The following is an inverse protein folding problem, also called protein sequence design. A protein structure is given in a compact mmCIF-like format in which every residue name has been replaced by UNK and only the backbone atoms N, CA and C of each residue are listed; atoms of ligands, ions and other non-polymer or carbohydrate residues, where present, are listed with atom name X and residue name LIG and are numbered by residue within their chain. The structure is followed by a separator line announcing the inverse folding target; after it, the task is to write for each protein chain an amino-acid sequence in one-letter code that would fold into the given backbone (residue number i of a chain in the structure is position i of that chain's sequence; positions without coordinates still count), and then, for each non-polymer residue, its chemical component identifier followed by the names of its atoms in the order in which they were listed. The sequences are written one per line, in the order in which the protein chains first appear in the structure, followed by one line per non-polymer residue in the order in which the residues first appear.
data_IF_297968931136
#
_entry.id   IF_297968931136
#
_cell.length_a   1.000
_cell.length_b   1.000
_cell.length_c   1.000
_cell.angle_alpha   90.00
_cell.angle_beta   90.00
_cell.angle_gamma   90.00
#
_symmetry.space_group_name_H-M   'P 1'
#
loop_
_entity.id
_entity.type
_entity.pdbx_description
1 polymer ?
#
# COMPACT_ATOMS: atom_id res chain seq x y z
N UNK A 1 -27.20 -3.35 -2.02
CA UNK A 1 -26.02 -4.25 -1.69
C UNK A 1 -24.69 -3.71 -2.15
N UNK A 2 -23.99 -3.99 -0.61
CA UNK A 2 -22.92 -3.71 -0.19
C UNK A 2 -22.07 -3.83 -1.29
N UNK A 3 -21.10 -2.73 -2.47
CA UNK A 3 -20.21 -3.46 -3.52
C UNK A 3 -18.97 -4.00 -2.97
N UNK A 4 -18.37 -3.79 -1.26
CA UNK A 4 -17.01 -4.04 -1.10
C UNK A 4 -17.78 -5.97 -1.17
N UNK A 5 -19.08 -6.09 -0.13
CA UNK A 5 -19.06 -7.93 -0.29
C UNK A 5 -19.38 -8.19 -1.29
N UNK A 6 -19.81 -7.96 -2.37
CA UNK A 6 -19.31 -8.18 -4.03
C UNK A 6 -17.87 -8.36 -4.53
N UNK A 7 -17.24 -7.77 -4.28
CA UNK A 7 -15.85 -7.92 -4.36
C UNK A 7 -15.01 -8.77 -3.06
N UNK A 8 -15.41 -8.99 -2.00
CA UNK A 8 -14.74 -10.23 -1.22
C UNK A 8 -15.48 -11.49 -1.84
N UNK A 9 -16.33 -11.40 -2.41
CA UNK A 9 -16.87 -12.67 -2.97
C UNK A 9 -16.80 -12.71 -4.57
N UNK A 10 -15.90 -12.42 -4.79
CA UNK A 10 -15.16 -12.97 -6.63
C UNK A 10 -14.14 -13.49 -6.30
N UNK A 11 -13.58 -14.65 -7.02
CA UNK A 11 -12.58 -15.67 -7.49
C UNK A 11 -11.10 -14.87 -7.85
N UNK A 12 -11.23 -13.45 -7.51
CA UNK A 12 -9.80 -12.90 -8.23
C UNK A 12 -9.75 -11.40 -7.35
N UNK A 13 -7.89 -11.28 -7.05
CA UNK A 13 -7.79 -9.87 -6.51
C UNK A 13 -8.11 -8.82 -7.35
N UNK A 14 -8.46 -7.69 -6.28
CA UNK A 14 -8.87 -6.38 -6.94
C UNK A 14 -7.35 -5.19 -5.84
N UNK A 15 -6.46 -5.14 -7.16
CA UNK A 15 -5.60 -3.93 -6.82
C UNK A 15 -5.13 -2.64 -7.38
N UNK A 16 -4.65 -1.54 -6.77
CA UNK A 16 -4.71 -0.73 -7.48
C UNK A 16 -3.03 -0.17 -7.14
N UNK A 17 -2.31 -0.09 -8.28
CA UNK A 17 -0.82 -0.12 -8.48
C UNK A 17 -0.84 1.82 -9.15
N UNK A 18 -0.71 2.66 -7.76
CA UNK A 18 -0.48 3.95 -8.03
C UNK A 18 1.05 3.96 -8.83
N UNK A 19 1.18 4.90 -9.60
CA UNK A 19 2.24 5.56 -10.43
C UNK A 19 2.43 6.75 -10.31
N UNK A 20 3.11 7.14 -9.09
CA UNK A 20 3.56 9.07 -9.37
C UNK A 20 4.34 9.50 -10.35
N UNK A 21 4.03 10.20 -10.96
CA UNK A 21 4.70 11.12 -11.98
C UNK A 21 5.37 12.24 -11.36
N UNK A 22 6.24 12.26 -12.14
CA UNK A 22 7.22 13.40 -11.91
C UNK A 22 6.81 14.88 -12.12
N UNK A 23 5.91 15.14 -13.01
CA UNK A 23 5.02 15.99 -13.70
C UNK A 23 4.86 17.41 -12.18
N UNK A 24 5.41 18.38 -12.75
CA UNK A 24 5.24 20.20 -12.36
C UNK A 24 4.79 20.56 -13.03
N UNK A 25 3.88 21.37 -12.73
CA UNK A 25 3.08 22.28 -13.62
C UNK A 25 4.12 23.61 -13.43
N UNK A 26 4.17 24.46 -14.43
CA UNK A 26 5.77 25.53 -14.88
C UNK A 26 4.29 26.84 -14.66
N UNK A 27 3.46 27.03 -14.38
CA UNK A 27 2.91 28.32 -14.16
C UNK A 27 2.21 28.18 -12.53
N UNK A 28 2.63 29.53 -11.90
CA UNK A 28 1.68 30.27 -11.16
C UNK A 28 0.19 30.27 -11.14
N UNK A 29 0.22 29.93 -10.54
CA UNK A 29 -1.75 29.55 -10.30
C UNK A 29 -2.57 31.05 -10.66
N UNK A 30 -3.17 30.86 -11.80
CA UNK A 30 -4.16 31.58 -12.06
C UNK A 30 -5.40 31.84 -11.41
N UNK A 31 -5.69 33.50 -11.76
CA UNK A 31 -7.17 33.22 -10.50
C UNK A 31 -8.39 32.18 -10.96
N UNK A 32 -8.16 31.82 -12.12
CA UNK A 32 -9.04 31.17 -12.60
C UNK A 32 -9.44 29.46 -12.82
N UNK A 33 -9.64 29.09 -11.66
CA UNK A 33 -9.40 27.31 -11.21
C UNK A 33 -9.85 26.83 -12.78
N UNK A 34 -10.66 26.78 -13.09
CA UNK A 34 -11.33 26.85 -14.46
C UNK A 34 -10.43 26.32 -15.79
N UNK A 35 -9.29 27.61 -15.96
CA UNK A 35 -8.57 27.54 -16.66
C UNK A 35 -7.43 27.50 -16.26
N UNK A 36 -6.76 27.16 -15.22
CA UNK A 36 -5.78 26.37 -14.60
C UNK A 36 -5.95 24.91 -14.51
N UNK A 37 -7.53 24.86 -14.42
CA UNK A 37 -7.55 23.50 -14.39
C UNK A 37 -7.28 22.57 -16.42
N UNK A 38 -7.74 23.42 -17.41
CA UNK A 38 -7.94 23.19 -18.43
C UNK A 38 -6.39 23.19 -18.84
N UNK A 39 -5.49 23.92 -18.78
CA UNK A 39 -4.03 24.15 -19.12
C UNK A 39 -3.63 23.52 -18.47
N UNK A 40 -3.83 22.92 -17.09
CA UNK A 40 -3.24 22.02 -17.01
C UNK A 40 -3.23 20.62 -17.08
N UNK A 41 -4.43 20.25 -17.41
CA UNK A 41 -4.57 19.06 -18.01
C UNK A 41 -4.10 19.19 -19.42
N UNK A 42 -4.20 20.03 -20.43
CA UNK A 42 -3.02 20.12 -21.45
C UNK A 42 -1.76 20.01 -21.66
N UNK A 43 -0.96 20.76 -20.01
CA UNK A 43 0.62 20.38 -19.67
C UNK A 43 0.37 18.91 -19.56
N UNK A 44 -0.67 18.13 -18.96
CA UNK A 44 -0.36 16.49 -18.83
C UNK A 44 0.13 15.99 -19.96
N UNK A 45 -1.15 16.32 -21.23
CA UNK A 45 -1.21 15.37 -22.45
C UNK A 45 0.11 16.50 -23.28
N UNK A 46 0.99 17.20 -23.12
CA UNK A 46 1.82 17.42 -23.42
C UNK A 46 3.48 16.64 -22.93
N UNK A 47 3.31 16.36 -22.25
CA UNK A 47 4.30 15.50 -21.18
C UNK A 47 5.00 14.39 -21.86
N UNK A 48 5.50 14.61 -22.90
CA UNK A 48 5.81 13.16 -23.71
C UNK A 48 6.35 12.05 -22.82
N UNK A 49 7.38 12.80 -21.82
CA UNK A 49 7.90 11.79 -20.74
C UNK A 49 7.05 11.25 -20.25
N UNK A 50 5.83 11.66 -20.07
CA UNK A 50 5.23 10.41 -18.91
C UNK A 50 4.20 10.09 -19.71
N UNK A 51 3.87 10.37 -20.83
CA UNK A 51 2.86 9.37 -22.27
C UNK A 51 4.21 8.23 -22.57
N UNK A 52 5.24 8.32 -22.62
CA UNK A 52 6.17 7.61 -23.11
C UNK A 52 6.20 6.26 -22.38
N UNK A 53 6.19 6.61 -20.46
CA UNK A 53 6.41 5.45 -19.85
C UNK A 53 5.27 4.89 -19.40
N UNK A 54 4.17 5.70 -19.75
CA UNK A 54 2.64 5.16 -19.81
C UNK A 54 2.71 4.24 -21.02
N UNK A 55 2.71 4.28 -22.18
CA UNK A 55 3.01 3.50 -22.92
C UNK A 55 4.24 2.02 -23.08
N UNK A 56 5.14 2.52 -22.31
CA UNK A 56 5.87 1.49 -21.78
C UNK A 56 5.06 0.39 -21.13
N UNK A 57 4.63 0.48 -19.64
CA UNK A 57 3.91 0.25 -18.82
C UNK A 57 3.00 -1.15 -20.06
N UNK A 58 2.34 0.06 -20.46
CA UNK A 58 1.26 -0.98 -21.66
C UNK A 58 1.45 -1.95 -22.13
N UNK A 59 2.24 -1.58 -23.06
CA UNK A 59 3.17 -2.62 -23.56
C UNK A 59 3.82 -3.96 -22.62
N UNK A 60 4.40 -3.52 -21.89
CA UNK A 60 4.82 -4.36 -20.40
C UNK A 60 3.37 -5.60 -20.48
N UNK A 61 1.84 -4.84 -20.12
CA UNK A 61 0.76 -5.43 -19.25
C UNK A 61 0.46 -6.48 -20.92
N UNK A 62 0.34 -5.53 -22.11
CA UNK A 62 0.23 -6.63 -22.96
C UNK A 62 1.04 -8.09 -23.21
N UNK A 63 2.16 -7.66 -23.32
CA UNK A 63 3.49 -8.60 -23.38
C UNK A 63 2.93 -9.92 -21.98
N UNK A 64 2.88 -9.23 -21.31
CA UNK A 64 2.59 -10.31 -20.04
C UNK A 64 0.89 -10.83 -20.00
N UNK A 65 0.29 -11.28 -21.33
CA UNK A 65 -1.14 -11.22 -21.27
C UNK A 65 -1.94 -11.00 -21.08
N UNK A 66 -2.04 -9.83 -20.48
CA UNK A 66 -3.07 -8.64 -20.15
C UNK A 66 -4.10 -8.45 -20.95
N UNK A 67 -5.15 -7.76 -20.97
CA UNK A 67 -6.11 -7.21 -21.80
C UNK A 67 -6.37 -5.74 -21.25
N UNK A 68 -5.58 -4.94 -21.44
CA UNK A 68 -5.50 -3.70 -20.83
C UNK A 68 -6.84 -2.87 -21.53
N UNK A 69 -7.86 -1.65 -20.70
CA UNK A 69 -8.19 -0.59 -21.40
C UNK A 69 -7.63 0.99 -20.74
N UNK A 70 -7.42 1.47 -21.61
CA UNK A 70 -7.20 2.82 -21.34
C UNK A 70 -7.77 4.13 -21.36
N UNK A 71 -7.55 4.57 -20.37
CA UNK A 71 -8.74 5.81 -20.05
C UNK A 71 -8.14 7.08 -20.39
N UNK A 72 -8.44 7.97 -20.79
CA UNK A 72 -8.10 9.68 -21.43
C UNK A 72 -9.39 10.12 -21.61
N UNK A 73 -9.27 11.51 -21.12
CA UNK A 73 -10.16 12.42 -21.09
C UNK A 73 -10.28 13.56 -22.10
N UNK A 74 -9.35 13.14 -23.73
CA UNK A 74 -8.42 13.89 -23.87
C UNK A 74 -8.46 12.88 -25.46
N UNK A 75 -8.77 13.56 -26.59
CA UNK A 75 -8.59 13.04 -28.13
C UNK A 75 -7.47 13.16 -28.29
N UNK A 76 -6.75 13.87 -28.24
CA UNK A 76 -5.09 14.30 -28.64
C UNK A 76 -4.88 13.56 -27.94
N UNK A 77 -4.49 13.41 -26.59
CA UNK A 77 -3.67 12.52 -25.71
C UNK A 77 -4.37 11.15 -26.30
N UNK A 78 -5.06 10.67 -26.93
CA UNK A 78 -5.58 9.24 -27.05
C UNK A 78 -4.80 9.07 -28.49
N UNK A 79 -4.82 9.89 -29.43
CA UNK A 79 -4.17 10.10 -30.97
C UNK A 79 -2.62 9.64 -30.84
N UNK A 80 -2.09 10.33 -29.90
CA UNK A 80 -0.55 9.81 -29.58
C UNK A 80 -0.53 8.08 -28.99
N UNK A 81 -1.50 8.13 -27.71
CA UNK A 81 -1.38 6.66 -27.23
C UNK A 81 -1.48 5.42 -28.68
N UNK A 82 -2.50 5.93 -29.50
CA UNK A 82 -3.04 5.14 -30.50
C UNK A 82 -1.61 4.71 -31.51
N UNK A 83 -1.15 6.24 -31.63
CA UNK A 83 0.24 5.89 -32.82
C UNK A 83 1.52 5.39 -31.97
N UNK A 84 2.01 5.66 -31.09
CA UNK A 84 3.12 4.99 -30.19
C UNK A 84 2.53 3.29 -30.23
N UNK A 85 1.54 2.92 -29.39
CA UNK A 85 1.29 2.02 -29.05
C UNK A 85 1.25 0.43 -30.30
N UNK A 86 0.41 1.41 -31.50
CA UNK A 86 0.22 0.46 -32.90
C UNK A 86 1.82 0.04 -33.11
N UNK A 87 2.53 0.58 -32.90
CA UNK A 87 4.35 0.51 -33.68
C UNK A 87 4.58 -0.88 -32.84
N UNK A 88 4.51 -1.36 -31.82
CA UNK A 88 3.90 -2.94 -30.44
C UNK A 88 3.11 -3.45 -30.69
N UNK A 89 1.83 -3.05 -30.60
CA UNK A 89 0.68 -4.11 -30.31
C UNK A 89 -0.43 -3.96 -31.37
N UNK A 90 -0.15 -5.31 -31.62
CA UNK A 90 -1.04 -5.37 -33.59
C UNK A 90 -2.62 -5.25 -33.34
N UNK A 91 -2.68 -5.18 -32.07
CA UNK A 91 -4.38 -5.39 -31.84
C UNK A 91 -4.97 -3.96 -31.20
N UNK A 92 -4.13 -2.50 -31.53
CA UNK A 92 -4.90 -1.26 -30.86
C UNK A 92 -6.49 -1.21 -31.50
N UNK A 93 -7.67 -1.24 -30.68
CA UNK A 93 -8.75 -0.61 -30.41
C UNK A 93 -9.37 0.49 -30.24
N UNK A 94 -9.63 1.93 -30.60
CA UNK A 94 -9.99 3.09 -30.69
C UNK A 94 -11.42 3.23 -30.83
N UNK A 95 -12.11 3.55 -29.05
CA UNK A 95 -13.29 4.10 -28.66
C UNK A 95 -13.42 5.18 -28.36
N UNK A 96 -13.80 6.20 -29.42
CA UNK A 96 -14.14 7.48 -28.44
C UNK A 96 -15.55 7.88 -28.60
N UNK A 97 -15.65 8.71 -27.72
CA UNK A 97 -17.29 9.46 -27.63
C UNK A 97 -17.53 10.42 -28.71
N UNK A 98 -19.04 10.32 -29.04
CA UNK A 98 -19.38 10.70 -30.38
C UNK A 98 -19.84 9.68 -31.98
N UNK A 99 -18.51 8.67 -31.69
CA UNK A 99 -19.20 7.74 -32.87
C UNK A 99 -20.37 7.18 -33.33
N UNK A 100 -20.72 7.45 -34.66
CA UNK A 100 -21.59 6.63 -35.01
C UNK A 100 -21.97 5.45 -34.67
N UNK A 101 -23.04 5.17 -34.81
CA UNK A 101 -23.57 3.23 -34.56
C UNK A 101 -23.06 2.55 -35.49
N UNK A 102 -22.63 2.72 -36.87
CA UNK A 102 -21.86 2.25 -37.56
C UNK A 102 -20.72 1.31 -37.14
N UNK A 103 -20.31 3.20 -36.76
CA UNK A 103 -18.48 2.86 -36.61
C UNK A 103 -18.14 2.18 -35.02
N UNK A 104 -19.07 2.34 -34.29
CA UNK A 104 -19.50 1.49 -33.03
C UNK A 104 -19.20 0.29 -33.13
N UNK A 105 -20.30 -0.39 -33.97
CA UNK A 105 -20.43 -1.55 -34.27
C UNK A 105 -19.34 -2.55 -35.15
N UNK A 106 -18.34 -1.79 -35.63
CA UNK A 106 -17.56 -1.99 -36.41
C UNK A 106 -16.34 -2.16 -35.96
N UNK A 107 -16.24 -1.21 -34.68
CA UNK A 107 -15.01 -1.38 -33.53
C UNK A 107 -15.40 -2.72 -33.01
N UNK A 108 -16.45 -3.23 -32.15
CA UNK A 108 -17.07 -3.87 -31.56
C UNK A 108 -16.71 -5.58 -32.59
N UNK A 109 -16.82 -5.53 -33.70
CA UNK A 109 -16.81 -6.62 -34.33
C UNK A 109 -15.18 -7.18 -34.41
N UNK A 110 -14.72 -5.85 -34.93
CA UNK A 110 -13.40 -6.08 -34.90
C UNK A 110 -12.77 -6.60 -33.69
N UNK A 111 -13.20 -6.24 -32.16
CA UNK A 111 -12.53 -6.75 -30.78
C UNK A 111 -13.09 -8.36 -30.80
N UNK A 112 -14.21 -8.16 -31.38
CA UNK A 112 -14.80 -9.38 -30.95
C UNK A 112 -14.16 -10.73 -31.84
N UNK A 113 -13.33 -10.24 -33.02
CA UNK A 113 -12.95 -11.38 -34.12
C UNK A 113 -11.66 -11.58 -33.22
N UNK A 114 -10.75 -10.61 -32.36
CA UNK A 114 -9.31 -10.97 -31.78
C UNK A 114 -9.54 -11.71 -31.10
N UNK A 115 -8.60 -12.87 -31.27
CA UNK A 115 -8.50 -14.27 -30.65
C UNK A 115 -8.41 -14.27 -29.07
N UNK A 116 -8.40 -14.95 -28.46
CA UNK A 116 -8.24 -14.87 -27.08
C UNK A 116 -6.48 -14.70 -26.52
N UNK A 117 -5.77 -15.38 -27.12
CA UNK A 117 -4.59 -15.68 -27.30
C UNK A 117 -3.71 -14.27 -27.70
N UNK A 118 -4.36 -13.52 -28.16
CA UNK A 118 -3.70 -12.59 -29.00
C UNK A 118 -3.79 -11.16 -27.73
N UNK A 119 -2.42 -10.22 -27.62
CA UNK A 119 -2.32 -9.48 -27.39
C UNK A 119 -3.01 -8.03 -27.65
N UNK A 120 -3.95 -7.73 -27.60
CA UNK A 120 -4.78 -6.45 -27.59
C UNK A 120 -4.77 -5.47 -26.48
N UNK A 121 -4.88 -4.02 -27.03
CA UNK A 121 -5.43 -2.72 -26.44
C UNK A 121 -6.39 -2.29 -26.21
N UNK A 122 -6.96 -1.88 -25.25
CA UNK A 122 -8.00 -0.58 -25.82
C UNK A 122 -8.28 -0.04 -25.43
N UNK A 123 -8.44 1.09 -26.16
CA UNK A 123 -8.01 2.98 -25.91
C UNK A 123 -9.74 3.61 -25.91
N UNK A 124 -9.66 4.28 -24.83
CA UNK A 124 -11.10 4.47 -24.67
C UNK A 124 -11.44 6.04 -24.05
N UNK A 125 -12.21 6.94 -24.54
CA UNK A 125 -12.84 8.19 -23.36
C UNK A 125 -13.74 8.25 -22.81
N UNK A 126 -13.52 8.35 -21.64
CA UNK A 126 -14.35 7.95 -20.68
C UNK A 126 -16.08 7.82 -20.62
N UNK A 127 -16.38 8.83 -21.47
CA UNK A 127 -17.72 9.15 -22.13
C UNK A 127 -17.72 7.67 -22.82
N UNK A 128 -17.33 7.08 -23.68
CA UNK A 128 -17.63 6.20 -24.18
C UNK A 128 -17.59 4.51 -22.99
N UNK A 129 -16.94 4.52 -22.72
CA UNK A 129 -17.03 3.61 -21.29
C UNK A 129 -18.56 3.87 -20.16
N UNK A 130 -18.79 5.31 -20.22
CA UNK A 130 -20.06 5.46 -19.16
C UNK A 130 -21.08 4.46 -19.99
N UNK A 131 -21.13 4.46 -21.59
CA UNK A 131 -22.80 4.48 -21.93
C UNK A 131 -22.85 2.90 -22.01
N UNK A 132 -22.06 1.83 -21.51
CA UNK A 132 -22.51 0.11 -21.58
C UNK A 132 -21.60 -0.13 -21.94
N UNK A 133 -20.34 -0.48 -22.30
CA UNK A 133 -19.19 -0.87 -23.25
C UNK A 133 -19.49 -2.05 -22.07
N UNK A 134 -19.17 -3.64 -22.63
CA UNK A 134 -18.94 -4.72 -22.11
C UNK A 134 -17.81 -5.64 -22.75
N UNK A 135 -16.71 -6.05 -22.35
CA UNK A 135 -15.83 -7.01 -22.61
C UNK A 135 -15.13 -7.23 -21.51
N UNK A 136 -15.52 -8.83 -21.38
CA UNK A 136 -15.30 -9.71 -20.13
C UNK A 136 -13.62 -9.98 -19.61
N UNK A 137 -13.10 -10.05 -20.75
CA UNK A 137 -11.55 -10.08 -20.80
C UNK A 137 -10.90 -9.30 -20.36
N UNK A 138 -11.60 -7.77 -20.27
CA UNK A 138 -10.80 -6.83 -19.39
C UNK A 138 -10.50 -7.28 -18.00
N UNK A 139 -9.50 -7.24 -18.13
CA UNK A 139 -8.22 -7.18 -16.64
C UNK A 139 -7.28 -5.82 -16.10
N UNK A 140 -7.36 -5.29 -16.75
CA UNK A 140 -5.86 -3.94 -16.43
C UNK A 140 -6.82 -2.77 -17.30
N UNK A 141 -6.53 -1.71 -16.48
CA UNK A 141 -7.02 -0.39 -16.20
C UNK A 141 -5.65 0.13 -16.04
N UNK A 142 -5.81 1.54 -17.21
CA UNK A 142 -4.91 2.34 -16.92
C UNK A 142 -5.37 3.74 -17.10
N UNK A 143 -5.44 4.42 -15.93
CA UNK A 143 -6.42 5.66 -15.68
C UNK A 143 -5.43 7.04 -16.07
N UNK A 144 -4.33 7.32 -17.23
CA UNK A 144 -3.48 8.33 -17.74
C UNK A 144 -4.00 9.69 -17.57
N UNK A 145 -5.25 10.18 -17.29
CA UNK A 145 -5.63 11.65 -17.00
C UNK A 145 -6.20 11.28 -15.41
N UNK A 146 -6.30 12.48 -14.49
CA UNK A 146 -6.71 12.84 -13.36
C UNK A 146 -7.97 12.20 -13.96
N UNK A 147 -8.84 11.78 -12.81
CA UNK A 147 -10.32 12.01 -12.78
C UNK A 147 -10.75 12.05 -10.99
N UNK A 148 -11.84 13.03 -10.86
CA UNK A 148 -12.15 13.33 -9.28
C UNK A 148 -13.41 13.44 -9.22
N UNK A 149 -14.61 12.59 -9.99
CA UNK A 149 -15.87 11.86 -9.52
C UNK A 149 -15.75 10.72 -8.87
N UNK A 150 -16.16 10.17 -7.90
CA UNK A 150 -15.91 8.74 -7.16
C UNK A 150 -17.26 7.06 -7.98
N UNK A 151 -18.22 8.21 -8.39
CA UNK A 151 -19.17 7.12 -9.13
C UNK A 151 -18.83 6.86 -10.39
N UNK A 152 -18.24 7.71 -11.35
CA UNK A 152 -17.14 7.29 -12.77
C UNK A 152 -15.98 6.28 -12.50
N UNK A 153 -15.18 6.93 -11.42
CA UNK A 153 -14.29 5.90 -10.56
C UNK A 153 -14.97 4.12 -10.64
N UNK A 154 -16.16 3.90 -9.79
CA UNK A 154 -16.61 2.72 -9.80
C UNK A 154 -17.17 2.70 -10.75
N UNK A 155 -17.77 3.32 -11.86
CA UNK A 155 -18.21 2.61 -13.21
C UNK A 155 -16.81 2.27 -14.26
N UNK A 156 -16.14 2.72 -14.18
CA UNK A 156 -14.77 2.11 -14.69
C UNK A 156 -14.37 1.18 -14.47
N UNK A 157 -13.86 0.64 -12.81
CA UNK A 157 -13.22 -0.49 -12.39
C UNK A 157 -14.36 -1.60 -12.80
N UNK A 158 -15.99 -1.52 -12.23
CA UNK A 158 -16.88 -1.71 -12.46
C UNK A 158 -16.57 -2.97 -13.70
N UNK A 159 -16.37 -2.61 -14.86
CA UNK A 159 -15.92 -2.75 -15.91
C UNK A 159 -15.09 -4.00 -16.38
N UNK A 160 -14.33 -4.12 -14.87
CA UNK A 160 -12.76 -5.26 -15.02
C UNK A 160 -13.76 -6.28 -14.50
N UNK A 161 -15.10 -6.22 -13.54
CA UNK A 161 -15.30 -7.58 -13.18
C UNK A 161 -15.81 -8.30 -13.18
N UNK A 162 -16.15 -8.57 -14.64
CA UNK A 162 -16.70 -9.46 -15.56
C UNK A 162 -15.72 -11.15 -15.43
N UNK A 163 -16.59 -11.57 -15.34
CA UNK A 163 -15.68 -13.06 -14.68
C UNK A 163 -15.50 -13.54 -16.69
N UNK A 164 -14.54 -14.08 -16.37
CA UNK A 164 -13.33 -14.90 -17.50
C UNK A 164 -12.56 -15.61 -17.21
N UNK A 165 -12.51 -16.66 -18.19
CA UNK A 165 -11.51 -17.93 -17.55
C UNK A 165 -10.22 -17.58 -17.54
N UNK A 166 -9.65 -18.26 -16.73
CA UNK A 166 -7.98 -17.89 -16.36
C UNK A 166 -7.87 -16.20 -15.59
N UNK A 167 -8.75 -15.18 -15.11
CA UNK A 167 -9.35 -14.15 -14.74
C UNK A 167 -8.46 -14.49 -13.26
N UNK A 168 -7.50 -14.15 -12.71
CA UNK A 168 -7.37 -14.41 -11.18
C UNK A 168 -6.93 -13.28 -10.42
N UNK A 169 -6.80 -11.87 -11.37
CA UNK A 169 -6.36 -10.35 -11.09
C UNK A 169 -6.52 -9.34 -11.57
N UNK A 170 -7.62 -8.11 -10.95
CA UNK A 170 -7.70 -7.05 -11.84
C UNK A 170 -6.80 -5.99 -11.05
N UNK A 171 -6.15 -5.33 -12.33
CA UNK A 171 -5.43 -4.52 -11.78
C UNK A 171 -5.67 -3.11 -12.44
N UNK A 172 -5.93 -2.21 -11.50
CA UNK A 172 -5.62 -0.42 -11.99
C UNK A 172 -4.55 0.22 -11.78
N UNK A 173 -3.73 0.79 -12.92
CA UNK A 173 -3.01 1.36 -12.78
C UNK A 173 -3.04 2.80 -13.15
N UNK A 174 -3.09 3.58 -11.94
CA UNK A 174 -3.16 4.96 -11.11
C UNK A 174 -2.29 6.02 -11.51
N UNK A 175 -2.16 6.86 -12.93
CA UNK A 175 -0.92 7.97 -12.87
C UNK A 175 -1.17 9.33 -12.10
N UNK A 176 -0.49 9.07 -10.68
CA UNK A 176 -1.10 10.50 -9.79
C UNK A 176 0.37 11.57 -9.66
N UNK A 177 -0.33 12.18 -10.28
CA UNK A 177 0.39 13.73 -10.21
C UNK A 177 0.73 14.73 -9.17
N UNK A 178 0.96 13.76 -8.28
CA UNK A 178 1.24 14.50 -6.75
C UNK A 178 2.10 16.07 -6.46
N UNK A 179 2.65 16.19 -7.09
CA UNK A 179 3.43 17.55 -7.00
C UNK A 179 2.40 18.62 -7.89
N UNK A 180 1.20 18.36 -7.79
CA UNK A 180 0.34 19.50 -8.29
C UNK A 180 -0.77 19.39 -7.36
N UNK A 181 -1.03 20.32 -5.49
CA UNK A 181 -2.19 20.20 -5.09
C UNK A 181 -3.39 20.02 -5.86
N UNK A 182 -3.88 20.54 -7.02
CA UNK A 182 -4.89 20.21 -7.29
C UNK A 182 -4.98 18.42 -7.78
N UNK A 183 -3.91 18.16 -8.43
CA UNK A 183 -4.21 16.64 -8.32
C UNK A 183 -3.98 15.47 -7.55
N UNK A 184 -3.47 15.96 -6.25
CA UNK A 184 -3.15 14.97 -5.34
C UNK A 184 -4.21 15.19 -4.68
N UNK A 185 -5.53 16.31 -4.16
CA UNK A 185 -6.35 16.10 -3.78
C UNK A 185 -7.53 15.12 -4.82
N UNK A 186 -7.38 15.55 -5.90
CA UNK A 186 -8.20 14.43 -7.16
C UNK A 186 -7.47 13.02 -6.68
N UNK A 187 -6.35 12.71 -6.84
CA UNK A 187 -6.37 11.06 -6.33
C UNK A 187 -6.59 10.48 -4.76
N UNK A 188 -6.95 11.65 -3.64
CA UNK A 188 -6.98 10.99 -2.81
C UNK A 188 -8.68 10.99 -2.72
N UNK A 189 -9.56 11.32 -3.61
CA UNK A 189 -11.15 11.11 -3.80
C UNK A 189 -10.93 9.69 -4.64
N UNK A 190 -10.54 9.39 -5.39
CA UNK A 190 -9.80 8.18 -6.06
C UNK A 190 -9.97 7.25 -5.45
N UNK A 191 -8.84 7.47 -4.75
CA UNK A 191 -8.19 5.94 -3.93
C UNK A 191 -9.64 5.47 -2.71
N UNK A 192 -10.31 6.67 -2.35
CA UNK A 192 -11.59 6.43 -1.40
C UNK A 192 -12.71 6.14 -2.16
N UNK A 193 -12.47 6.33 -3.85
CA UNK A 193 -13.48 5.24 -4.86
C UNK A 193 -13.28 3.96 -4.71
N UNK A 194 -11.66 3.80 -4.93
CA UNK A 194 -11.38 2.40 -4.87
C UNK A 194 -11.29 1.76 -3.69
N UNK A 195 -11.06 1.78 -2.84
CA UNK A 195 -11.78 1.51 -1.55
C UNK A 195 -12.99 1.28 -1.28
N UNK A 196 -13.93 1.94 -1.82
CA UNK A 196 -15.18 1.69 -1.70
C UNK A 196 -15.95 0.56 -2.15
N UNK A 197 -15.20 0.09 -3.38
CA UNK A 197 -14.98 -0.88 -3.96
C UNK A 197 -14.50 -2.10 -3.76
N UNK A 198 -13.36 -2.31 -3.02
CA UNK A 198 -12.98 -3.34 -2.46
C UNK A 198 -11.76 -3.20 -2.84
N UNK A 199 -10.99 -1.58 -3.71
CA UNK A 199 -9.46 -2.82 -4.15
C UNK A 199 -8.70 -2.31 -3.06
N UNK A 200 -7.49 -3.20 -2.95
CA UNK A 200 -6.49 -2.76 -2.02
C UNK A 200 -5.48 -1.79 -3.01
N UNK A 201 -4.71 -0.78 -2.43
CA UNK A 201 -4.04 0.40 -2.72
C UNK A 201 -2.53 0.03 -2.82
N UNK A 202 -1.96 -0.23 -3.87
CA UNK A 202 -0.08 -0.82 -3.75
C UNK A 202 0.48 1.12 -4.05
N UNK A 203 0.44 1.29 -3.02
CA UNK A 203 1.78 2.48 -3.39
C UNK A 203 3.20 2.08 -3.40
N UNK A 204 3.93 2.57 -4.33
CA UNK A 204 5.46 2.11 -4.17
C UNK A 204 5.85 3.44 -3.11
N UNK A 205 7.31 2.92 -2.48
CA UNK A 205 7.73 4.02 -1.72
C UNK A 205 8.35 4.96 -2.57
N UNK A 206 8.48 4.81 -4.05
CA UNK A 206 9.23 6.17 -4.86
C UNK A 206 7.95 6.88 -4.92
N UNK A 207 6.59 6.51 -4.86
CA UNK A 207 5.40 7.38 -5.00
C UNK A 207 5.04 8.43 -3.92
N UNK A 208 6.27 9.10 -2.97
CA UNK A 208 5.81 9.66 -1.99
C UNK A 208 6.72 10.96 -2.29
N UNK A 209 6.27 12.10 -3.02
CA UNK A 209 7.28 12.90 -3.60
C UNK A 209 7.98 13.63 -1.88
N UNK A 210 9.33 14.02 -1.93
CA UNK A 210 10.05 13.91 -0.96
C UNK A 210 10.75 13.51 -0.20
N UNK A 211 9.66 11.93 -0.08
CA UNK A 211 10.94 10.75 -0.16
C UNK A 211 12.33 10.11 -0.63
N UNK A 212 13.44 9.90 0.39
CA UNK A 212 14.49 9.79 -0.17
C UNK A 212 14.73 8.40 -1.37
N UNK A 213 14.63 8.46 -2.41
CA UNK A 213 14.84 7.56 -3.43
C UNK A 213 15.40 6.01 -2.27
N UNK A 214 16.81 6.73 -2.38
CA UNK A 214 17.64 5.42 -1.70
C UNK A 214 16.97 4.56 -0.19
N UNK A 215 15.74 4.84 0.08
CA UNK A 215 15.44 4.64 1.02
C UNK A 215 14.11 3.90 1.35
N UNK A 216 13.58 2.15 0.71
CA UNK A 216 13.04 1.55 0.25
C UNK A 216 11.98 1.66 1.77
N UNK A 217 10.58 1.91 1.40
CA UNK A 217 9.20 1.79 2.51
C UNK A 217 8.80 0.55 2.20
N UNK A 218 8.38 -0.62 3.54
CA UNK A 218 7.99 -2.06 3.23
C UNK A 218 6.29 -2.03 2.67
N UNK A 219 6.09 -3.11 1.76
CA UNK A 219 5.34 -3.06 0.63
C UNK A 219 3.86 -3.53 1.39
N UNK A 220 4.48 -4.06 2.73
CA UNK A 220 3.03 -4.32 3.47
C UNK A 220 1.92 -3.72 3.33
N UNK A 221 0.51 -4.58 2.73
CA UNK A 221 -0.88 -3.73 3.47
C UNK A 221 -0.88 -3.04 4.41
N UNK A 222 -0.78 -3.50 5.51
CA UNK A 222 -0.89 -3.42 7.09
C UNK A 222 -0.03 -2.02 7.86
N UNK A 223 1.14 -2.44 7.23
CA UNK A 223 2.42 -1.39 7.60
C UNK A 223 1.33 -0.34 6.61
N UNK A 224 1.30 0.01 5.53
CA UNK A 224 1.14 1.26 4.65
C UNK A 224 -0.11 1.63 5.57
N UNK A 225 -1.24 1.60 5.73
CA UNK A 225 -2.30 1.57 6.46
C UNK A 225 -2.15 2.41 7.76
N UNK A 226 -1.12 2.00 8.47
CA UNK A 226 -0.61 2.48 9.88
C UNK A 226 0.22 3.42 10.12
N UNK A 227 1.20 3.26 8.86
CA UNK A 227 2.24 4.14 8.70
C UNK A 227 2.24 5.51 7.25
N UNK A 228 0.94 5.24 6.69
CA UNK A 228 1.23 6.49 5.21
C UNK A 228 0.97 7.75 5.80
N UNK A 229 0.30 7.99 7.52
CA UNK A 229 0.21 9.18 7.55
C UNK A 229 1.59 9.95 8.21
N UNK A 230 2.08 8.99 9.19
CA UNK A 230 3.58 9.74 9.36
C UNK A 230 4.27 10.00 8.33
N UNK A 231 4.69 8.50 7.50
CA UNK A 231 5.29 9.59 5.98
C UNK A 231 5.30 10.43 5.42
N UNK A 232 3.96 10.63 5.22
CA UNK A 232 3.43 12.30 4.53
C UNK A 232 4.08 13.16 5.40
N UNK A 233 3.77 13.35 6.94
CA UNK A 233 3.62 14.01 7.97
C UNK A 233 5.67 14.06 7.79
N UNK A 234 6.27 13.48 7.68
CA UNK A 234 7.80 13.24 7.48
C UNK A 234 8.42 13.72 5.99
N UNK A 235 7.45 13.86 5.13
CA UNK A 235 7.86 14.36 3.87
C UNK A 235 7.50 16.40 3.71
N UNK A 236 6.05 16.30 4.51
CA UNK A 236 6.17 17.38 4.74
C UNK A 236 7.05 18.33 5.67
N UNK A 237 7.53 17.93 6.75
CA UNK A 237 8.49 18.29 7.34
C UNK A 237 9.96 18.20 7.23
N UNK A 238 10.14 18.37 5.67
CA UNK A 238 11.58 17.63 5.09
C UNK A 238 12.35 16.44 5.47
N UNK A 239 12.17 15.14 4.92
CA UNK A 239 13.17 13.95 5.45
C UNK A 239 14.18 13.84 4.52
N UNK A 240 15.52 13.86 5.23
CA UNK A 240 16.49 13.20 4.56
C UNK A 240 16.99 11.56 4.85
N UNK A 241 18.18 11.05 4.24
CA UNK A 241 18.53 9.99 4.07
C UNK A 241 18.13 9.42 5.82
N UNK A 242 19.14 10.04 6.39
CA UNK A 242 19.12 9.58 8.14
C UNK A 242 17.63 9.29 8.49
N UNK A 243 16.67 10.31 8.95
CA UNK A 243 15.70 10.19 8.91
C UNK A 243 14.81 9.12 8.44
N UNK A 244 14.72 9.31 7.24
CA UNK A 244 13.92 7.88 6.81
C UNK A 244 14.13 6.70 6.81
N UNK A 245 15.48 6.29 6.82
CA UNK A 245 15.77 4.90 7.62
C UNK A 245 15.50 4.92 9.18
N UNK A 246 15.81 5.96 10.08
CA UNK A 246 15.37 5.94 11.04
C UNK A 246 13.70 5.35 11.48
N UNK A 247 12.87 5.89 10.57
CA UNK A 247 11.29 6.04 10.38
C UNK A 247 11.43 4.52 9.98
N UNK A 248 12.04 3.85 8.71
CA UNK A 248 11.59 2.25 8.46
C UNK A 248 12.17 1.40 9.73
N UNK A 249 13.39 1.48 10.14
CA UNK A 249 13.86 0.83 11.26
C UNK A 249 12.78 0.77 12.40
N UNK A 250 12.08 2.07 13.01
CA UNK A 250 11.09 1.77 14.05
C UNK A 250 9.82 1.73 13.31
N UNK A 251 9.25 1.45 12.46
CA UNK A 251 8.07 1.10 11.84
C UNK A 251 8.18 -0.39 11.64
N UNK A 252 9.15 -1.02 11.44
CA UNK A 252 9.79 -2.87 10.92
C UNK A 252 8.51 -3.46 11.17
N UNK A 253 7.49 -3.96 10.65
CA UNK A 253 6.85 -5.09 11.00
C UNK A 253 7.47 -6.31 11.31
N UNK A 254 6.97 -6.28 12.67
CA UNK A 254 7.91 -7.32 13.39
C UNK A 254 6.63 -8.73 13.05
N UNK A 255 7.62 -9.87 12.27
CA UNK A 255 7.05 -11.21 12.44
C UNK A 255 6.48 -12.55 13.41
N UNK A 256 5.67 -12.87 13.25
CA UNK A 256 4.72 -13.84 14.19
C UNK A 256 6.20 -14.65 14.79
N UNK A 257 6.69 -15.30 13.56
CA UNK A 257 7.78 -15.96 13.80
C UNK A 257 9.45 -15.37 13.65
N UNK A 258 9.35 -14.39 14.12
CA UNK A 258 10.88 -13.57 14.64
C UNK A 258 11.50 -13.92 15.89
N UNK A 259 11.99 -14.38 15.93
CA UNK A 259 13.12 -15.02 17.08
C UNK A 259 14.09 -14.00 17.45
N UNK A 260 14.45 -13.63 18.72
CA UNK A 260 16.03 -13.18 19.45
C UNK A 260 15.82 -11.92 19.17
N UNK A 261 16.73 -10.97 18.80
CA UNK A 261 17.30 -9.65 18.31
C UNK A 261 15.73 -8.87 17.30
N UNK A 262 15.35 -10.28 16.24
CA UNK A 262 14.77 -9.94 15.07
C UNK A 262 13.41 -9.96 15.87
N UNK A 263 13.26 -9.85 17.05
CA UNK A 263 11.87 -10.05 17.71
C UNK A 263 11.52 -8.42 18.51
N UNK A 264 12.79 -7.90 18.96
CA UNK A 264 12.92 -6.35 19.21
C UNK A 264 12.26 -6.04 18.63
N UNK A 265 11.14 -4.89 19.60
CA UNK A 265 10.27 -3.25 18.87
C UNK A 265 11.50 -2.31 18.60
N UNK A 266 12.44 -2.29 19.26
CA UNK A 266 13.51 -1.04 19.63
C UNK A 266 15.15 -1.77 19.31
N UNK A 267 15.78 -0.85 18.79
CA UNK A 267 17.37 -0.93 18.31
C UNK A 267 17.88 -0.89 19.74
N UNK A 268 17.53 -0.39 21.17
CA UNK A 268 17.90 -0.45 22.44
C UNK A 268 17.93 -2.07 22.90
N UNK A 269 16.54 -2.17 22.59
CA UNK A 269 16.06 -3.78 23.35
C UNK A 269 16.98 -4.90 22.17
N UNK A 270 17.26 -4.67 20.63
CA UNK A 270 18.00 -5.68 20.19
C UNK A 270 19.55 -5.57 20.57
N UNK A 271 19.94 -4.54 21.09
CA UNK A 271 21.23 -4.22 21.04
C UNK A 271 21.75 -4.89 22.52
N UNK A 272 20.82 -4.49 23.47
CA UNK A 272 21.00 -5.31 24.98
C UNK A 272 20.78 -6.76 25.17
N UNK A 273 20.09 -7.20 24.08
CA UNK A 273 19.81 -8.48 23.87
C UNK A 273 21.46 -9.34 23.55
N UNK A 274 21.70 -8.87 22.11
CA UNK A 274 22.63 -8.94 21.72
C UNK A 274 23.89 -8.70 22.49
N UNK A 275 24.07 -8.47 23.75
CA UNK A 275 25.25 -7.70 24.39
C UNK A 275 25.07 -8.98 25.68
N UNK A 276 23.64 -9.51 25.57
CA UNK A 276 23.38 -10.56 26.83
C UNK A 276 23.98 -11.66 25.98
N UNK A 277 23.78 -12.00 24.80
CA UNK A 277 24.03 -12.85 24.04
C UNK A 277 25.79 -13.16 23.71
N UNK A 278 26.49 -12.14 24.12
CA UNK A 278 27.81 -12.25 23.70
C UNK A 278 28.27 -12.74 25.32
N UNK A 279 27.74 -12.79 26.68
CA UNK A 279 28.49 -13.08 27.40
C UNK A 279 27.85 -14.13 28.34
N UNK A 280 29.07 -15.11 28.01
CA UNK A 280 28.68 -16.67 29.08
C UNK A 280 27.38 -16.49 29.92
N UNK A 281 27.70 -15.76 30.42
CA UNK A 281 26.93 -15.84 32.64
C UNK A 281 25.37 -16.17 31.39
N UNK A 282 24.93 -15.29 30.66
CA UNK A 282 23.43 -14.48 30.41
C UNK A 282 23.43 -15.30 28.68
N UNK A 283 24.32 -15.61 28.09
CA UNK A 283 23.83 -16.39 26.35
C UNK A 283 22.52 -17.41 26.72
N UNK A 284 21.73 -17.29 25.95
CA UNK A 284 20.73 -18.11 25.59
C UNK A 284 19.60 -18.02 27.12
N UNK A 285 19.57 -16.79 28.04
CA UNK A 285 18.95 -17.13 29.49
C UNK A 285 17.93 -16.25 28.92
N UNK A 286 17.69 -15.29 28.23
CA UNK A 286 16.88 -14.13 27.86
C UNK A 286 15.90 -14.52 26.60
N UNK A 287 14.37 -13.70 26.36
CA UNK A 287 13.99 -13.88 25.72
C UNK A 287 13.30 -12.34 25.40
N UNK A 288 13.19 -11.96 24.14
CA UNK A 288 13.16 -10.73 23.80
C UNK A 288 11.45 -9.92 23.77
N UNK A 289 10.86 -9.38 24.22
CA UNK A 289 9.20 -9.26 23.98
C UNK A 289 8.15 -9.99 24.47
N UNK A 290 8.39 -10.66 25.55
CA UNK A 290 7.79 -11.79 26.60
C UNK A 290 6.44 -11.17 26.96
N UNK A 291 5.32 -12.04 27.23
CA UNK A 291 4.61 -11.89 27.65
C UNK A 291 4.66 -12.68 29.30
N UNK A 292 3.92 -11.44 30.36
CA UNK A 292 4.26 -12.48 31.21
C UNK A 292 2.30 -12.10 31.56
N UNK A 293 1.95 -13.17 32.36
CA UNK A 293 0.74 -13.42 32.72
C UNK A 293 0.30 -12.51 34.41
N UNK A 294 0.25 -10.90 34.05
CA UNK A 294 0.40 -9.98 34.56
C UNK A 294 -0.13 -8.93 33.96
N UNK A 295 -1.59 -8.99 35.12
CA UNK A 295 -2.74 -8.18 34.80
C UNK A 295 -2.80 -6.54 34.39
N UNK A 296 -2.43 -6.24 32.95
CA UNK A 296 -2.38 -4.65 32.43
C UNK A 296 -3.14 -4.38 31.92
N UNK A 297 -3.24 -3.22 31.58
CA UNK A 297 -4.23 -2.29 30.95
C UNK A 297 -5.78 -3.42 30.31
N UNK A 298 -6.24 -4.14 31.21
CA UNK A 298 -7.40 -4.75 31.11
C UNK A 298 -7.35 -5.99 30.35
N UNK A 299 -5.77 -6.48 30.12
CA UNK A 299 -5.54 -7.70 29.08
C UNK A 299 -5.08 -8.93 29.63
N UNK A 300 -4.93 -8.55 31.09
CA UNK A 300 -4.38 -9.78 31.88
C UNK A 300 -3.27 -10.37 31.70
N UNK A 301 -2.11 -9.48 31.11
CA UNK A 301 -0.90 -9.89 30.09
C UNK A 301 -0.29 -8.73 30.17
N UNK A 302 1.07 -8.62 30.33
CA UNK A 302 2.40 -6.99 30.50
C UNK A 302 3.46 -7.94 29.54
N UNK A 303 3.47 -7.38 28.45
CA UNK A 303 4.57 -7.55 27.46
C UNK A 303 5.72 -6.50 28.28
N UNK A 304 7.20 -7.52 28.23
CA UNK A 304 8.35 -7.06 28.73
C UNK A 304 9.51 -7.08 27.83
N UNK A 305 10.20 -5.91 27.99
CA UNK A 305 11.47 -6.01 26.57
C UNK A 305 12.41 -7.22 26.74
N UNK A 306 12.42 -7.96 28.18
CA UNK A 306 13.58 -8.87 28.86
C UNK A 306 13.35 -9.58 29.62
N UNK A 307 13.02 -10.78 29.41
CA UNK A 307 12.29 -11.90 30.19
C UNK A 307 13.86 -12.96 30.14
N UNK A 308 14.02 -13.11 31.52
CA UNK A 308 14.96 -14.28 32.11
C UNK A 308 14.17 -15.60 31.81
N UNK A 309 14.65 -16.28 31.07
CA UNK A 309 14.15 -17.92 31.06
C UNK A 309 14.27 -18.45 32.58
N UNK A 310 13.14 -18.99 33.40
CA UNK A 310 13.48 -19.67 34.16
C UNK A 310 14.65 -20.76 34.25
N UNK A 311 15.58 -21.37 34.78
CA UNK A 311 16.48 -22.35 35.19
C UNK A 311 15.22 -22.95 35.59
N UNK A 312 15.36 -24.80 34.38
CA UNK A 312 14.45 -25.49 34.91
C UNK A 312 15.41 -26.00 35.85
N UNK A 313 14.95 -26.05 37.42
CA UNK A 313 16.02 -27.02 38.41
C UNK A 313 15.37 -28.44 37.93
N UNK A 314 16.90 -28.90 37.76
CA UNK A 314 16.61 -30.86 37.91
C UNK A 314 16.08 -31.14 39.52
N UNK A 315 15.03 -31.59 39.37
CA UNK A 315 15.14 -33.11 40.40
C UNK A 315 14.96 -32.08 41.64
N UNK A 316 13.89 -31.87 42.44
CA UNK A 316 13.83 -31.80 43.90
C UNK A 316 12.24 -32.51 43.76
N UNK A 317 11.92 -33.55 44.56
CA UNK A 317 10.81 -34.21 44.73
C UNK A 317 10.03 -33.42 45.67
N UNK A 318 8.64 -33.14 45.54
CA UNK A 318 7.94 -32.30 46.26
C UNK A 318 7.80 -33.57 47.47
N UNK A 319 8.48 -33.53 48.98
CA UNK A 319 7.69 -34.74 50.01
C UNK A 319 6.55 -33.76 50.22
N UNK A 320 5.19 -34.95 50.06
CA UNK A 320 3.90 -34.53 50.84
C UNK A 320 3.87 -34.52 52.04
N UNK A 321 2.69 -33.23 52.65
CA UNK A 321 1.92 -33.48 53.89
C UNK A 321 2.47 -32.45 54.97
N UNK A 322 1.14 -32.19 56.00
CA UNK A 322 0.58 -31.40 56.14
C UNK A 322 0.45 -30.61 57.49
N UNK A 323 -0.21 -29.38 57.66
CA UNK A 323 -1.20 -28.55 58.20
C UNK A 323 -0.28 -28.50 59.78
N UNK A 324 0.30 -27.41 60.15
CA UNK A 324 -0.75 -26.52 61.82
C UNK A 324 -0.17 -25.58 62.04
N UNK A 325 -1.21 -24.28 62.19
CA UNK A 325 -1.03 -23.19 63.08
C UNK A 325 -0.31 -23.56 64.40
N UNK A 326 0.70 -22.19 64.79
CA UNK A 326 0.28 -21.71 65.75
C UNK A 326 1.41 -20.56 66.24
N UNK A 327 1.07 -19.45 66.48
CA UNK A 327 2.31 -18.37 67.00
C UNK A 327 2.70 -18.60 67.79
N UNK A 328 3.95 -18.32 68.12
CA UNK A 328 5.00 -17.61 69.17
C UNK A 328 5.61 -16.66 68.64
N UNK A 329 5.62 -15.35 69.46
CA UNK A 329 6.73 -14.03 69.48
C UNK A 329 7.45 -14.30 70.37
N UNK A 330 9.00 -13.75 70.23
CA UNK A 330 9.67 -12.96 70.89
C UNK A 330 11.29 -12.60 69.42
N UNK A 331 11.04 -11.49 69.57
CA UNK A 331 11.47 -10.42 70.65
C UNK A 331 13.14 -10.13 70.93
N UNK A 332 13.73 -9.52 69.67
CA UNK A 332 14.72 -8.76 70.32
C UNK A 332 15.82 -8.31 68.99
N UNK A 333 16.01 -7.29 68.70
CA UNK A 333 16.82 -6.37 68.64
C UNK A 333 18.57 -6.34 68.29
N UNK A 334 18.12 -5.79 66.47
CA UNK A 334 19.33 -4.34 66.46
C UNK A 334 20.21 -4.39 65.64
N UNK A 335 20.04 -3.28 64.63
CA UNK A 335 21.12 -2.51 64.01
C UNK A 335 21.36 -1.80 62.57
N UNK A 336 20.49 -0.57 62.61
CA UNK A 336 20.60 0.60 61.69
C UNK A 336 21.09 0.48 60.26
N UNK A 337 20.36 0.81 59.67
CA UNK A 337 19.74 0.98 57.81
C UNK A 337 20.52 2.41 57.41
N UNK A 338 20.30 3.02 56.25
CA UNK A 338 19.87 2.79 55.13
C UNK A 338 20.75 3.10 53.60
N UNK A 339 19.72 2.40 52.89
CA UNK A 339 19.26 3.71 51.48
C UNK A 339 18.72 3.44 50.33
N UNK A 340 17.77 4.10 50.13
CA UNK A 340 17.12 3.58 48.61
C UNK A 340 17.57 4.54 47.85
N UNK A 341 17.44 4.36 46.45
CA UNK A 341 16.92 4.90 45.06
C UNK A 341 16.73 4.44 44.51
N UNK A 342 14.95 5.13 44.39
CA UNK A 342 14.06 5.30 43.56
C UNK A 342 14.21 6.24 42.27
N UNK A 343 14.18 5.30 40.83
CA UNK A 343 15.19 6.55 39.71
C UNK A 343 13.50 6.31 38.88
N UNK A 344 12.24 6.55 39.32
CA UNK A 344 11.65 7.59 37.74
C UNK A 344 11.86 8.32 36.94
N UNK A 345 11.79 8.16 35.80
CA UNK A 345 12.20 9.18 34.95
C UNK A 345 11.25 9.77 34.10
N UNK A 346 10.72 10.73 33.54
CA UNK A 346 9.75 11.80 32.86
C UNK A 346 10.02 10.57 31.63
#
# INVERSE_FOLDING_TARGET
MDAKAQAAARPFEHTVVVRPTGFQSARDTDADKRIEFQALYQQLVDDEARSRAICDEIVLAVRAGRSPLILTERNEHLDRFESVLSASIPHVVVLRGGMGKKQRRAEAERLAAIPPEKGRVILATGRYIGEGFDDQRLDTLFLTLPVSWRGTIAQYVGRLHRLYDGKREVQVYDYADLNVPMLARMFDRRCRGYEAVGYTIILPASAIPGWPADVTLPADPLWKRDYAASVRRLVRDGVDIPLANLFVTAARPILPEAEGANRARSASEAFLYRRLETLPETRGRFQVNADLPLAFDGRGRMEVDLRRAAISSCGISPRTSPRNSTRCSTGFCGRSAPAEHELQRR
#
